data_IF_604688947476
#
_entry.id   IF_604688947476
#
_cell.length_a   1.000
_cell.length_b   1.000
_cell.length_c   1.000
_cell.angle_alpha   90.00
_cell.angle_beta   90.00
_cell.angle_gamma   90.00
#
_symmetry.space_group_name_H-M   'P 1'
#
loop_
_entity.id
_entity.type
_entity.pdbx_description
1 polymer ?
#
# COMPACT_ATOMS: atom_id res chain seq x y z
N UNK A 1 35.01 14.42 -44.15
CA UNK A 1 33.96 14.05 -45.24
C UNK A 1 33.88 12.37 -44.94
N UNK A 2 31.91 12.53 -45.49
CA UNK A 2 31.74 11.03 -45.39
C UNK A 2 32.02 9.86 -46.35
N UNK A 3 32.65 8.94 -46.04
CA UNK A 3 31.96 7.66 -47.32
C UNK A 3 31.27 6.53 -47.04
N UNK A 4 29.87 6.81 -47.86
CA UNK A 4 28.53 5.92 -47.63
C UNK A 4 29.70 4.62 -48.24
N UNK A 5 28.54 3.55 -47.73
CA UNK A 5 28.61 2.11 -47.98
C UNK A 5 27.34 1.75 -49.12
N UNK A 6 27.84 1.31 -50.61
CA UNK A 6 26.69 0.96 -50.77
C UNK A 6 26.53 -0.90 -51.62
N UNK A 7 25.59 -1.04 -50.81
CA UNK A 7 24.88 -1.88 -51.08
C UNK A 7 25.46 -3.84 -51.69
N UNK A 8 25.27 -4.75 -51.53
CA UNK A 8 25.28 -6.69 -51.88
C UNK A 8 25.89 -7.29 -51.58
N UNK A 9 25.55 -8.58 -51.52
CA UNK A 9 24.29 -9.14 -51.07
C UNK A 9 24.90 -10.47 -50.86
N UNK A 10 24.41 -11.38 -50.02
CA UNK A 10 24.33 -13.24 -49.87
C UNK A 10 22.92 -13.57 -49.44
N UNK A 11 22.22 -13.94 -50.88
CA UNK A 11 21.51 -14.73 -50.61
C UNK A 11 22.10 -16.47 -50.50
N UNK A 12 21.53 -17.36 -49.37
CA UNK A 12 21.71 -18.76 -49.80
C UNK A 12 21.20 -19.21 -48.79
N UNK A 13 20.58 -20.37 -48.69
CA UNK A 13 19.57 -20.84 -47.39
C UNK A 13 20.63 -22.10 -46.53
N UNK A 14 19.34 -22.29 -45.81
CA UNK A 14 18.98 -23.38 -45.22
C UNK A 14 20.28 -24.15 -44.15
N UNK A 15 20.43 -24.71 -42.53
CA UNK A 15 20.29 -25.91 -42.58
C UNK A 15 19.86 -25.37 -40.58
N UNK A 16 18.27 -26.41 -40.69
CA UNK A 16 17.38 -25.97 -39.72
C UNK A 16 18.56 -26.81 -38.23
N UNK A 17 17.77 -26.66 -37.03
CA UNK A 17 17.55 -27.25 -36.25
C UNK A 17 18.83 -26.03 -35.43
N UNK A 18 18.40 -24.89 -34.93
CA UNK A 18 18.82 -23.53 -33.93
C UNK A 18 17.39 -23.67 -32.95
N UNK A 19 17.80 -23.89 -31.49
CA UNK A 19 16.71 -24.25 -30.45
C UNK A 19 16.17 -22.79 -30.51
N UNK A 20 15.02 -23.25 -31.00
CA UNK A 20 13.92 -21.42 -30.70
C UNK A 20 13.77 -21.29 -28.83
N UNK A 21 15.44 -20.18 -28.67
CA UNK A 21 15.17 -19.75 -26.99
C UNK A 21 13.66 -18.50 -27.30
N UNK A 22 12.58 -19.16 -27.33
CA UNK A 22 11.74 -18.39 -26.98
C UNK A 22 11.65 -18.18 -25.33
N UNK A 23 12.48 -16.95 -24.91
CA UNK A 23 12.28 -16.38 -24.11
C UNK A 23 11.01 -15.45 -23.86
N UNK A 24 10.09 -16.26 -23.26
CA UNK A 24 9.08 -15.90 -23.00
C UNK A 24 9.06 -14.68 -21.99
N UNK A 25 8.94 -13.45 -22.49
CA UNK A 25 8.28 -11.81 -22.02
C UNK A 25 7.98 -12.32 -20.47
N UNK A 26 9.27 -12.23 -19.68
CA UNK A 26 9.28 -11.95 -18.09
C UNK A 26 7.71 -11.47 -18.08
N UNK A 27 6.60 -11.50 -17.39
CA UNK A 27 5.85 -10.96 -16.54
C UNK A 27 6.88 -10.67 -15.94
N UNK A 28 7.02 -9.09 -15.61
CA UNK A 28 7.66 -8.20 -14.35
C UNK A 28 6.25 -8.74 -13.57
N UNK A 29 6.27 -9.37 -12.42
CA UNK A 29 5.78 -9.85 -11.34
C UNK A 29 5.53 -8.43 -10.82
N UNK A 30 4.54 -7.09 -11.28
CA UNK A 30 4.98 -5.76 -10.47
C UNK A 30 4.06 -6.22 -9.61
N UNK A 31 4.77 -5.72 -7.85
CA UNK A 31 4.43 -6.12 -6.99
C UNK A 31 2.81 -4.94 -7.13
N UNK A 32 1.71 -5.55 -6.08
CA UNK A 32 0.36 -4.80 -6.08
C UNK A 32 0.75 -3.69 -5.25
N UNK A 33 -0.04 -2.96 -5.54
CA UNK A 33 0.13 -1.22 -5.08
C UNK A 33 0.29 -1.42 -3.61
N UNK A 34 0.70 -0.43 -2.40
CA UNK A 34 0.43 -0.34 -1.47
C UNK A 34 -0.95 -0.15 -1.15
N UNK A 35 -1.68 -0.91 0.16
CA UNK A 35 -3.07 -0.53 0.27
C UNK A 35 -3.04 -0.52 1.35
N UNK A 36 -4.30 0.14 2.06
CA UNK A 36 -5.14 0.45 3.60
C UNK A 36 -6.27 -0.48 3.37
N UNK A 37 -6.63 -1.58 4.57
CA UNK A 37 -8.11 -1.83 4.44
C UNK A 37 -8.58 -1.84 5.62
N UNK A 38 -9.84 -1.60 6.65
CA UNK A 38 -10.66 -1.68 7.82
C UNK A 38 -11.53 -2.96 7.91
N UNK A 39 -11.37 -3.35 9.07
CA UNK A 39 -12.39 -4.45 8.71
C UNK A 39 -12.79 -4.54 10.58
N UNK A 40 -14.12 -5.08 10.85
CA UNK A 40 -14.79 -5.10 12.67
C UNK A 40 -14.65 -7.10 13.01
N UNK A 41 -13.69 -7.17 13.92
CA UNK A 41 -14.05 -8.22 14.44
C UNK A 41 -14.14 -8.17 16.26
N UNK A 42 -15.35 -8.71 16.06
CA UNK A 42 -16.29 -8.42 17.21
C UNK A 42 -16.28 -6.87 17.48
N UNK A 43 -16.10 -6.27 18.67
CA UNK A 43 -16.14 -4.90 19.35
C UNK A 43 -14.97 -4.43 18.75
N UNK A 44 -13.60 -5.37 17.90
CA UNK A 44 -12.27 -4.74 18.26
C UNK A 44 -12.14 -3.90 16.49
N UNK A 45 -11.80 -2.67 16.20
CA UNK A 45 -11.27 -2.37 14.75
C UNK A 45 -10.12 -2.85 14.33
N UNK A 46 -10.14 -3.55 13.19
CA UNK A 46 -8.90 -3.97 12.96
C UNK A 46 -8.02 -3.13 11.39
N UNK A 47 -7.10 -2.44 11.59
CA UNK A 47 -6.55 -1.43 10.71
C UNK A 47 -5.58 -2.35 9.83
N UNK A 48 -5.18 -2.96 8.40
CA UNK A 48 -3.84 -3.46 8.06
C UNK A 48 -3.44 -2.69 6.93
N UNK A 49 -2.19 -2.77 7.11
CA UNK A 49 -2.12 -1.87 5.69
C UNK A 49 -0.96 -3.14 4.85
N UNK A 50 -0.73 -3.28 3.67
CA UNK A 50 -0.02 -4.56 2.81
C UNK A 50 0.30 -3.88 1.51
N UNK A 51 1.28 -4.69 1.17
CA UNK A 51 2.17 -4.35 -0.05
C UNK A 51 3.16 -3.22 0.29
N UNK A 52 3.57 -3.20 1.46
CA UNK A 52 4.24 -1.78 1.57
C UNK A 52 5.44 -1.65 0.71
N UNK A 53 6.08 -0.94 0.56
CA UNK A 53 7.17 -0.91 0.11
C UNK A 53 8.95 -1.63 1.14
N UNK A 54 9.75 -1.31 -0.01
CA UNK A 54 10.77 -2.49 1.44
C UNK A 54 11.55 -0.70 2.30
N UNK A 55 12.02 -1.19 3.11
CA UNK A 55 12.82 -0.42 4.18
C UNK A 55 12.14 0.02 5.33
N UNK A 56 12.19 0.98 6.09
CA UNK A 56 11.97 1.39 7.67
C UNK A 56 10.47 2.69 7.13
N UNK A 57 9.38 1.98 8.37
CA UNK A 57 8.20 2.52 7.54
C UNK A 57 7.96 3.23 9.20
N UNK A 58 6.72 3.84 9.65
CA UNK A 58 6.65 4.33 10.51
C UNK A 58 4.67 4.33 10.13
N UNK A 59 3.86 3.52 10.77
CA UNK A 59 2.86 3.38 10.53
C UNK A 59 2.12 4.21 11.31
N UNK A 60 1.13 4.82 11.57
CA UNK A 60 0.06 5.23 12.79
C UNK A 60 -1.49 4.91 12.39
N UNK A 61 -1.96 4.30 13.21
CA UNK A 61 -3.32 3.84 13.13
C UNK A 61 -3.80 4.90 14.26
N UNK A 62 -5.02 5.43 14.01
CA UNK A 62 -6.25 6.78 14.35
C UNK A 62 -8.00 5.96 14.26
N UNK A 63 -8.56 6.43 15.43
CA UNK A 63 -9.62 6.67 15.07
C UNK A 63 -10.67 7.71 15.54
N UNK A 64 -11.82 8.10 15.58
CA UNK A 64 -12.66 8.84 16.09
C UNK A 64 -13.01 8.22 17.06
N UNK A 65 -14.01 8.96 18.17
CA UNK A 65 -14.25 8.55 18.98
C UNK A 65 -16.07 7.95 18.44
N UNK A 66 -17.19 7.47 19.17
CA UNK A 66 -18.02 6.78 18.69
C UNK A 66 -19.13 7.68 18.04
N UNK A 67 -19.53 7.92 16.93
CA UNK A 67 -20.59 8.27 16.47
C UNK A 67 -20.41 10.11 16.54
N UNK A 68 -19.03 10.10 15.72
CA UNK A 68 -18.75 11.42 16.43
C UNK A 68 -19.83 12.66 15.20
N UNK A 69 -19.69 13.94 15.18
CA UNK A 69 -20.82 14.63 15.08
C UNK A 69 -20.14 15.09 13.35
N UNK A 70 -21.02 16.03 13.10
CA UNK A 70 -20.26 16.60 11.41
C UNK A 70 -19.14 16.97 11.58
N UNK A 71 -17.89 16.61 10.67
CA UNK A 71 -16.86 16.93 10.48
C UNK A 71 -17.01 17.90 9.70
N UNK A 72 -16.99 19.15 10.36
CA UNK A 72 -16.19 20.41 9.99
C UNK A 72 -15.42 21.24 10.08
N UNK A 73 -14.72 21.39 8.95
CA UNK A 73 -13.09 22.56 8.86
C UNK A 73 -12.10 21.27 8.91
N UNK A 74 -10.73 21.64 8.64
CA UNK A 74 -9.61 20.98 8.45
C UNK A 74 -8.94 21.06 9.77
N UNK A 75 -9.95 21.40 10.44
CA UNK A 75 -8.82 21.53 12.24
C UNK A 75 -9.52 20.24 13.26
N UNK A 76 -9.08 19.26 13.16
CA UNK A 76 -9.32 18.33 14.46
C UNK A 76 -10.30 17.44 14.29
N UNK A 77 -10.58 16.22 13.17
CA UNK A 77 -10.51 15.25 13.61
C UNK A 77 -10.04 14.91 14.67
N UNK A 78 -11.27 14.50 16.44
CA UNK A 78 -10.93 14.04 17.10
C UNK A 78 -10.61 13.04 17.19
N UNK A 79 -9.51 12.27 16.63
CA UNK A 79 -8.30 11.23 16.34
C UNK A 79 -8.14 11.02 17.22
N UNK A 80 -8.16 9.73 17.75
CA UNK A 80 -7.77 8.79 19.48
C UNK A 80 -7.01 8.01 18.66
N UNK A 81 -5.55 8.62 18.64
CA UNK A 81 -4.78 7.06 18.44
C UNK A 81 -4.76 5.82 18.98
N UNK A 82 -5.19 4.51 18.18
CA UNK A 82 -4.88 3.59 18.56
C UNK A 82 -3.51 3.09 18.57
N UNK A 83 -2.19 3.45 18.03
CA UNK A 83 -1.44 3.08 18.45
C UNK A 83 -0.01 3.20 16.85
N UNK A 84 1.26 3.09 17.24
CA UNK A 84 2.15 3.78 16.15
C UNK A 84 2.56 2.25 16.10
N UNK A 85 3.25 2.11 15.20
CA UNK A 85 4.45 0.83 14.60
C UNK A 85 5.90 1.37 13.92
N UNK A 86 6.81 1.17 14.33
CA UNK A 86 7.97 0.99 13.53
C UNK A 86 8.14 -0.35 12.59
N UNK A 87 8.24 -0.46 11.41
CA UNK A 87 8.42 -1.92 11.00
C UNK A 87 8.68 -1.74 10.00
N UNK A 88 9.66 -2.83 9.15
CA UNK A 88 10.62 -2.80 8.22
C UNK A 88 10.03 -3.89 6.96
N UNK A 89 8.58 -4.44 7.62
CA UNK A 89 8.24 -5.58 6.91
C UNK A 89 7.45 -4.98 5.70
N UNK A 90 6.32 -5.47 5.11
CA UNK A 90 5.68 -5.41 3.57
C UNK A 90 4.10 -5.02 4.31
N UNK A 91 4.00 -5.59 5.21
CA UNK A 91 2.50 -5.30 6.39
C UNK A 91 2.73 -5.08 7.72
N UNK A 92 1.32 -4.22 7.85
CA UNK A 92 1.34 -4.24 9.16
C UNK A 92 -0.31 -3.98 9.56
N UNK A 93 -0.20 -4.76 10.80
CA UNK A 93 -2.04 -4.86 11.62
C UNK A 93 -1.78 -4.52 13.33
N UNK A 94 -3.04 -3.48 12.73
CA UNK A 94 -3.37 -3.11 14.26
C UNK A 94 -4.82 -3.66 14.88
N UNK A 95 -5.14 -3.51 16.28
CA UNK A 95 -6.47 -3.88 16.49
C UNK A 95 -6.34 -3.21 17.45
N UNK A 96 -7.41 -2.47 18.20
CA UNK A 96 -8.06 -1.75 18.93
C UNK A 96 -8.32 -2.83 20.11
N UNK A 97 -8.34 -2.12 21.28
CA UNK A 97 -8.94 -2.82 21.77
C UNK A 97 -10.49 -2.72 22.18
N UNK A 98 -11.63 -3.70 22.37
CA UNK A 98 -13.19 -3.12 22.29
C UNK A 98 -13.17 -2.23 22.62
N UNK A 99 -14.05 -1.85 21.64
CA UNK A 99 -15.24 -0.33 21.42
C UNK A 99 -16.37 -0.11 21.52
N UNK A 100 -16.86 0.54 22.16
CA UNK A 100 -18.66 0.68 22.50
C UNK A 100 -19.32 0.30 20.68
N UNK A 101 -20.42 0.30 20.64
CA UNK A 101 -21.30 0.40 19.17
C UNK A 101 -21.11 1.64 18.56
N UNK A 102 -21.10 2.02 17.20
CA UNK A 102 -21.35 3.00 16.85
C UNK A 102 -20.42 3.31 15.41
N UNK A 103 -20.69 4.44 14.62
CA UNK A 103 -19.88 4.47 13.68
C UNK A 103 -18.74 5.58 13.96
N UNK A 104 -17.34 4.75 13.54
CA UNK A 104 -16.29 5.44 13.98
C UNK A 104 -15.73 6.08 11.89
N UNK A 105 -15.25 7.11 12.52
CA UNK A 105 -13.72 7.57 11.27
C UNK A 105 -12.58 6.85 11.72
N UNK A 106 -12.11 6.00 10.67
CA UNK A 106 -10.63 5.88 10.52
C UNK A 106 -9.73 6.24 10.08
N UNK A 107 -8.42 6.55 10.44
CA UNK A 107 -7.14 6.78 9.63
C UNK A 107 -6.23 5.76 9.47
N UNK A 108 -5.51 5.11 8.54
CA UNK A 108 -4.15 4.54 8.99
C UNK A 108 -3.06 5.15 7.92
N UNK A 109 -2.00 5.96 8.38
CA UNK A 109 -1.59 6.38 7.32
C UNK A 109 0.34 5.60 8.10
N UNK A 110 1.34 5.01 6.52
CA UNK A 110 1.96 4.77 6.68
C UNK A 110 3.41 6.15 6.06
N UNK A 111 4.68 5.42 6.74
CA UNK A 111 5.11 6.89 6.03
C UNK A 111 6.87 6.20 5.88
N UNK A 112 7.41 6.53 4.74
CA UNK A 112 8.83 6.40 4.61
C UNK A 112 9.76 7.77 4.57
N UNK A 113 10.52 7.61 5.88
CA UNK A 113 11.67 8.73 5.96
C UNK A 113 12.49 8.65 4.59
N UNK A 114 12.33 9.59 3.89
CA UNK A 114 13.68 9.96 2.68
C UNK A 114 14.67 10.12 3.24
N UNK A 115 16.07 9.77 3.38
CA UNK A 115 16.94 10.02 3.84
C UNK A 115 18.06 10.78 3.43
N UNK A 116 18.07 11.56 1.88
CA UNK A 116 18.44 12.98 1.40
C UNK A 116 17.93 13.76 1.54
N UNK A 117 16.00 13.69 1.01
CA UNK A 117 15.67 14.97 2.03
C UNK A 117 15.15 15.32 3.36
N UNK A 118 15.07 14.15 4.18
CA UNK A 118 14.63 14.09 5.16
C UNK A 118 13.43 14.16 5.73
N UNK A 119 12.59 14.56 4.52
CA UNK A 119 10.97 14.35 4.84
C UNK A 119 10.27 12.87 4.62
N UNK A 120 9.23 12.72 5.23
CA UNK A 120 8.34 11.72 4.94
C UNK A 120 7.36 11.71 3.69
N UNK A 121 7.50 10.76 3.09
CA UNK A 121 6.50 10.48 2.11
C UNK A 121 5.54 9.10 2.74
N UNK A 122 3.92 9.67 2.24
CA UNK A 122 3.07 8.86 2.27
C UNK A 122 3.28 7.62 1.59
N UNK A 123 3.21 6.86 1.91
CA UNK A 123 3.48 5.20 1.08
C UNK A 123 1.92 4.47 1.26
N UNK A 124 0.97 4.61 2.30
CA UNK A 124 -0.06 3.71 2.39
C UNK A 124 -1.00 4.62 2.79
N UNK A 125 -2.01 5.23 2.78
CA UNK A 125 -2.78 6.21 3.54
C UNK A 125 -4.52 5.19 3.58
N UNK A 126 -4.94 5.31 3.72
CA UNK A 126 -7.12 5.23 3.84
C UNK A 126 -7.47 6.10 4.85
N UNK A 127 -8.76 6.59 4.59
CA UNK A 127 -9.50 7.21 5.73
C UNK A 127 -10.90 6.64 5.43
N UNK A 128 -11.53 6.14 6.23
CA UNK A 128 -12.99 5.40 5.84
C UNK A 128 -13.76 5.51 7.59
N UNK A 129 -14.63 5.57 7.10
CA UNK A 129 -16.09 5.39 8.41
C UNK A 129 -16.25 3.95 7.91
N UNK A 130 -16.59 3.07 9.74
CA UNK A 130 -16.81 1.94 9.78
C UNK A 130 -17.82 1.57 10.99
N UNK A 131 -18.97 1.08 10.93
CA UNK A 131 -20.01 0.49 11.94
C UNK A 131 -19.46 -0.58 12.76
N UNK A 132 -19.48 -0.32 13.67
CA UNK A 132 -19.34 -1.38 14.85
C UNK A 132 -21.05 -1.59 15.13
N UNK A 133 -21.48 -2.73 14.62
CA UNK A 133 -22.86 -2.90 15.23
C UNK A 133 -22.86 -4.11 15.73
N UNK A 134 -22.22 -5.00 16.50
CA UNK A 134 -22.08 -6.11 17.17
C UNK A 134 -23.35 -7.52 16.82
N UNK A 135 -22.32 -8.12 15.85
CA UNK A 135 -23.49 -9.36 15.98
C UNK A 135 -22.09 -10.30 16.69
N UNK A 136 -22.04 -10.74 17.31
CA UNK A 136 -21.13 -11.79 18.34
C UNK A 136 -21.64 -12.92 17.41
N UNK A 137 -21.37 -13.60 16.40
CA UNK A 137 -21.18 -15.14 16.13
C UNK A 137 -21.57 -16.37 17.28
#
# INVERSE_FOLDING_TARGET
>A
MLRKAISAGVAAAAAATGIALATAPATADTPPPPTVTFSVSGYRIVGSATYLPEGRKSCDFERSAPDPGPIIGSFGNDMVPVGSRLTSKDHVTFKTRPVPRGRYLLRLSCFIKNRKSGMYTIVATNEQWISVTGRSH
#
